data_IF_989293941219
#
_entry.id   IF_989293941219
#
_cell.length_a   1.000
_cell.length_b   1.000
_cell.length_c   1.000
_cell.angle_alpha   90.00
_cell.angle_beta   90.00
_cell.angle_gamma   90.00
#
_symmetry.space_group_name_H-M   'P 1'
#
loop_
_entity.id
_entity.type
_entity.pdbx_description
1 polymer ?
#
# COMPACT_ATOMS: atom_id res chain seq x y z
N UNK A 1 23.57 3.05 -7.01
CA UNK A 1 22.55 3.05 -7.83
C UNK A 1 22.37 1.75 -8.69
N UNK A 2 21.17 1.01 -8.23
CA UNK A 2 20.98 -0.23 -8.86
C UNK A 2 20.49 -0.38 -10.26
N UNK A 3 21.32 -0.02 -11.19
CA UNK A 3 19.98 0.17 -12.69
C UNK A 3 20.31 -1.17 -13.19
N UNK A 4 19.41 -2.43 -13.32
CA UNK A 4 19.24 -3.35 -13.60
C UNK A 4 17.92 -3.06 -14.13
N UNK A 5 17.77 -3.10 -15.60
CA UNK A 5 16.92 -3.61 -16.78
C UNK A 5 16.99 -4.87 -16.15
N UNK A 6 15.96 -5.30 -15.53
CA UNK A 6 15.91 -7.32 -15.15
C UNK A 6 15.10 -7.98 -16.73
N UNK A 7 15.68 -8.47 -17.19
CA UNK A 7 14.49 -9.39 -17.88
C UNK A 7 14.23 -10.50 -17.62
N UNK A 8 12.99 -10.76 -18.15
CA UNK A 8 11.84 -11.75 -17.07
C UNK A 8 12.59 -12.76 -16.27
N UNK A 9 13.81 -13.20 -17.05
CA UNK A 9 14.13 -14.67 -17.36
C UNK A 9 15.79 -15.39 -15.87
N UNK A 10 16.25 -13.91 -15.94
CA UNK A 10 17.38 -13.83 -15.11
C UNK A 10 17.55 -13.97 -13.33
N UNK A 11 17.42 -15.14 -12.52
CA UNK A 11 17.66 -15.29 -11.29
C UNK A 11 19.38 -14.90 -10.97
N UNK A 12 19.14 -13.73 -10.64
CA UNK A 12 20.51 -12.65 -9.81
C UNK A 12 20.69 -13.72 -9.10
N UNK A 13 21.84 -14.35 -8.16
CA UNK A 13 21.78 -15.19 -7.46
C UNK A 13 23.04 -14.21 -6.30
N UNK A 14 23.43 -13.27 -7.04
CA UNK A 14 24.45 -12.50 -5.96
C UNK A 14 23.90 -11.36 -5.23
N UNK A 15 24.45 -11.13 -3.66
CA UNK A 15 23.76 -9.65 -3.36
C UNK A 15 25.10 -8.51 -4.04
N UNK A 16 24.13 -7.89 -5.14
CA UNK A 16 24.66 -6.74 -6.07
C UNK A 16 24.11 -5.57 -5.57
N UNK A 17 24.89 -4.76 -4.61
CA UNK A 17 24.37 -3.61 -4.05
C UNK A 17 25.41 -2.61 -3.05
N UNK A 18 25.77 -1.46 -3.04
CA UNK A 18 26.70 -1.21 -1.55
C UNK A 18 25.99 -1.59 -0.40
N UNK A 19 26.11 -2.27 0.61
CA UNK A 19 25.73 -2.93 1.34
C UNK A 19 24.12 -2.07 2.14
N UNK A 20 24.78 -0.91 2.28
CA UNK A 20 24.15 0.80 2.94
C UNK A 20 22.71 0.88 2.34
N UNK A 21 22.62 0.29 0.92
CA UNK A 21 21.34 0.33 0.03
C UNK A 21 20.42 -0.50 -0.18
N UNK A 22 20.63 -1.56 0.38
CA UNK A 22 19.93 -2.72 -0.03
C UNK A 22 18.63 -3.21 0.76
N UNK A 23 17.79 -3.08 0.36
CA UNK A 23 16.22 -3.19 1.28
C UNK A 23 15.94 -4.78 2.13
N UNK A 24 15.68 -4.86 3.27
CA UNK A 24 15.26 -6.54 3.59
C UNK A 24 15.37 -6.95 2.75
N UNK A 25 14.46 -7.03 1.79
CA UNK A 25 13.68 -8.20 0.95
C UNK A 25 14.31 -8.77 -0.25
N UNK A 26 15.69 -7.85 -0.62
CA UNK A 26 16.70 -8.21 -1.41
C UNK A 26 17.72 -9.21 -0.60
N UNK A 27 18.16 -9.26 0.80
CA UNK A 27 18.56 -9.75 1.85
C UNK A 27 18.21 -11.35 1.51
N UNK A 28 16.45 -11.11 1.01
CA UNK A 28 16.28 -12.85 0.62
C UNK A 28 15.61 -12.97 -0.54
N UNK A 29 16.30 -12.35 -1.55
CA UNK A 29 16.34 -12.56 -3.02
C UNK A 29 14.83 -12.44 -3.49
N UNK A 30 14.16 -11.20 -2.95
CA UNK A 30 13.07 -10.64 -3.20
C UNK A 30 13.66 -9.48 -3.76
N UNK A 31 13.83 -9.25 -5.25
CA UNK A 31 13.55 -8.41 -6.07
C UNK A 31 12.23 -7.64 -6.25
N UNK A 32 12.07 -6.59 -5.92
CA UNK A 32 11.05 -5.50 -6.85
C UNK A 32 11.24 -3.97 -6.77
N UNK A 33 10.70 -3.66 -7.13
CA UNK A 33 10.57 -2.31 -7.79
C UNK A 33 9.97 -1.11 -5.88
N UNK A 34 9.81 -2.10 -4.94
CA UNK A 34 9.67 -1.18 -4.09
C UNK A 34 11.22 -1.33 -3.45
N UNK A 35 12.09 -2.23 -3.82
CA UNK A 35 13.14 -2.00 -3.45
C UNK A 35 14.06 -0.76 -3.62
N UNK A 36 13.86 -0.39 -4.75
CA UNK A 36 14.37 0.93 -5.57
C UNK A 36 13.73 2.10 -4.71
N UNK A 37 12.32 2.06 -4.04
CA UNK A 37 11.91 3.13 -2.94
C UNK A 37 12.63 3.36 -1.66
N UNK A 38 13.08 1.84 -1.05
CA UNK A 38 13.62 1.81 -0.10
C UNK A 38 15.30 2.91 -0.09
N UNK A 39 15.94 2.18 -1.53
CA UNK A 39 16.98 2.77 -1.83
C UNK A 39 17.36 4.33 -1.71
N UNK A 40 15.98 5.09 -2.40
CA UNK A 40 15.73 6.36 -2.42
C UNK A 40 15.86 6.98 -1.41
N UNK A 41 14.77 6.12 -0.39
CA UNK A 41 14.80 6.55 1.17
C UNK A 41 16.18 6.68 2.07
N UNK A 42 17.08 5.64 1.91
CA UNK A 42 18.56 6.19 2.36
C UNK A 42 19.08 6.89 1.89
N UNK A 43 19.25 6.95 0.57
CA UNK A 43 19.92 8.38 -0.20
C UNK A 43 19.04 9.84 0.25
N UNK A 44 17.49 9.77 0.64
CA UNK A 44 17.21 10.77 1.23
C UNK A 44 17.65 11.05 2.23
N UNK A 45 17.64 9.96 3.32
CA UNK A 45 17.81 9.82 4.85
C UNK A 45 19.43 10.76 4.90
N UNK A 46 20.37 10.16 3.98
CA UNK A 46 21.54 10.92 3.55
C UNK A 46 21.61 12.17 3.39
N UNK A 47 20.88 12.87 2.55
CA UNK A 47 21.39 13.90 2.40
C UNK A 47 20.60 14.89 3.38
N UNK A 48 19.83 14.53 3.99
CA UNK A 48 19.01 16.08 5.27
C UNK A 48 20.19 15.46 5.95
N UNK A 49 20.59 14.43 6.46
CA UNK A 49 21.25 14.66 7.77
C UNK A 49 22.76 14.35 7.71
N UNK A 50 23.67 13.54 6.54
CA UNK A 50 24.36 13.43 6.64
C UNK A 50 25.31 12.30 6.83
N UNK A 51 24.39 11.83 7.36
CA UNK A 51 24.88 10.28 8.40
C UNK A 51 23.56 9.08 7.49
N UNK A 52 24.41 7.58 7.90
CA UNK A 52 23.59 6.51 7.52
C UNK A 52 22.58 5.87 8.07
N UNK A 53 21.57 5.35 7.76
CA UNK A 53 20.22 5.31 8.49
C UNK A 53 20.46 3.78 9.30
N UNK A 54 21.43 3.11 8.53
CA UNK A 54 21.71 1.72 9.38
C UNK A 54 23.47 1.77 8.83
N UNK A 55 24.07 1.58 10.55
CA UNK A 55 25.50 1.73 10.33
C UNK A 55 26.10 -0.10 11.16
N UNK A 56 27.06 -0.05 10.51
CA UNK A 56 27.48 -1.05 11.50
C UNK A 56 29.69 -1.42 10.98
N UNK A 57 29.93 -2.17 11.67
CA UNK A 57 31.63 -2.06 11.28
C UNK A 57 31.76 -3.25 10.25
N UNK A 58 31.05 -4.08 10.04
CA UNK A 58 31.32 -4.67 9.10
C UNK A 58 29.63 -5.29 8.43
N UNK A 59 29.65 -5.51 6.84
CA UNK A 59 28.51 -6.17 6.19
C UNK A 59 27.28 -6.88 6.82
N UNK A 60 27.92 -8.04 7.48
CA UNK A 60 27.07 -8.46 7.99
C UNK A 60 25.72 -7.66 9.06
N UNK A 61 26.79 -7.13 9.96
CA UNK A 61 25.96 -5.80 10.95
C UNK A 61 25.53 -5.12 10.62
N UNK A 62 25.63 -4.58 9.37
CA UNK A 62 24.68 -3.31 8.41
C UNK A 62 23.60 -4.09 8.03
N UNK A 63 23.39 -6.07 7.65
CA UNK A 63 22.46 -6.21 6.93
C UNK A 63 21.39 -6.63 8.16
N UNK A 64 21.66 -6.75 9.79
CA UNK A 64 21.71 -7.24 10.56
C UNK A 64 21.14 -6.13 11.59
N UNK A 65 21.20 -4.91 10.87
CA UNK A 65 21.04 -3.71 11.62
C UNK A 65 19.46 -2.86 10.26
N UNK A 66 19.89 -3.53 9.48
CA UNK A 66 18.89 -3.31 8.39
C UNK A 66 17.48 -3.69 8.52
N UNK A 67 17.71 -5.07 8.82
CA UNK A 67 16.54 -6.07 9.42
C UNK A 67 15.62 -5.75 10.49
N UNK A 68 16.47 -5.42 11.52
CA UNK A 68 16.13 -5.58 13.15
C UNK A 68 16.26 -3.76 13.97
N UNK A 69 16.55 -3.47 13.22
CA UNK A 69 16.93 -1.74 13.71
C UNK A 69 15.72 -0.71 13.03
N UNK A 70 15.80 0.67 13.46
CA UNK A 70 14.68 1.26 13.04
C UNK A 70 15.62 2.91 12.63
N UNK A 71 15.54 3.29 11.93
CA UNK A 71 16.39 4.67 11.26
C UNK A 71 16.46 5.55 12.25
N UNK A 72 17.42 6.49 12.65
CA UNK A 72 17.10 7.07 13.96
C UNK A 72 16.98 8.72 13.58
N UNK A 73 15.93 9.21 14.40
CA UNK A 73 15.27 10.37 13.46
C UNK A 73 15.23 11.61 14.93
N UNK A 74 15.41 11.07 16.16
CA UNK A 74 15.96 12.51 16.84
C UNK A 74 16.96 12.85 17.76
N UNK A 75 17.90 12.81 17.09
CA UNK A 75 19.35 13.19 17.29
C UNK A 75 19.71 14.36 15.90
N UNK A 76 20.17 14.79 16.42
CA UNK A 76 20.55 16.07 15.48
C UNK A 76 21.06 15.73 14.06
N UNK A 77 20.71 16.25 12.83
CA UNK A 77 20.34 17.58 12.95
C UNK A 77 18.47 17.23 12.63
N UNK A 78 17.96 16.06 12.74
CA UNK A 78 16.79 15.44 12.77
C UNK A 78 15.43 16.79 13.43
N UNK A 79 15.83 16.62 14.62
CA UNK A 79 15.07 17.55 14.96
C UNK A 79 14.86 19.19 14.51
N UNK A 80 15.90 19.67 13.51
CA UNK A 80 15.57 20.76 12.81
C UNK A 80 15.14 20.27 11.52
N UNK A 81 15.21 19.49 11.03
CA UNK A 81 14.38 19.28 9.57
C UNK A 81 12.62 18.64 9.65
N UNK A 82 11.87 19.19 9.02
CA UNK A 82 10.49 19.38 8.74
C UNK A 82 9.77 18.04 8.95
N UNK A 83 8.55 18.02 9.58
CA UNK A 83 7.38 17.04 9.71
C UNK A 83 7.66 16.42 8.72
N UNK A 84 7.32 16.91 7.55
CA UNK A 84 7.22 16.39 6.14
C UNK A 84 7.94 15.59 5.06
N UNK A 85 9.07 16.29 5.68
CA UNK A 85 10.36 15.78 5.38
C UNK A 85 10.78 14.11 5.89
N UNK A 86 10.60 14.47 7.27
CA UNK A 86 10.40 12.73 8.30
C UNK A 86 9.41 12.26 7.87
N UNK A 87 8.65 12.58 7.45
CA UNK A 87 7.56 11.72 7.47
C UNK A 87 7.33 10.75 6.04
N UNK A 88 8.24 11.31 4.65
CA UNK A 88 8.85 11.15 3.82
C UNK A 88 9.29 10.23 3.64
N UNK A 89 10.48 10.44 4.57
CA UNK A 89 11.92 9.41 4.78
C UNK A 89 11.19 7.78 5.29
N UNK A 90 10.46 8.13 6.38
CA UNK A 90 9.70 7.18 7.31
C UNK A 90 9.04 5.90 6.17
N UNK A 91 8.13 7.09 5.48
CA UNK A 91 7.01 6.18 4.33
C UNK A 91 8.02 5.42 3.45
N UNK A 92 9.23 5.49 2.98
CA UNK A 92 10.24 5.06 2.24
C UNK A 92 10.81 4.08 2.78
N UNK A 93 11.47 4.04 3.79
CA UNK A 93 12.23 3.66 4.95
C UNK A 93 11.43 2.35 5.18
N UNK A 94 10.08 1.99 5.26
CA UNK A 94 9.25 1.07 5.63
C UNK A 94 9.95 -0.16 5.31
N UNK A 95 9.95 -1.44 6.52
CA UNK A 95 10.69 -2.62 6.25
C UNK A 95 9.56 -3.64 5.90
N UNK A 96 8.34 -3.17 5.99
CA UNK A 96 7.00 -3.74 4.99
C UNK A 96 6.43 -3.53 3.85
N UNK A 97 7.17 -3.90 2.63
CA UNK A 97 7.09 -3.93 1.29
C UNK A 97 5.34 -3.22 1.15
N UNK A 98 4.18 -3.78 1.63
CA UNK A 98 2.89 -3.52 0.98
C UNK A 98 2.56 -1.92 2.07
N UNK A 99 3.30 -1.45 2.89
CA UNK A 99 3.51 0.18 3.86
C UNK A 99 4.29 0.59 2.28
N UNK A 100 5.28 0.31 2.22
CA UNK A 100 6.18 1.14 1.31
C UNK A 100 5.27 2.10 0.37
N UNK A 101 5.63 3.60 0.01
CA UNK A 101 5.03 4.23 -1.43
C UNK A 101 5.56 3.80 -2.36
N UNK A 102 4.84 3.96 -3.30
CA UNK A 102 5.20 3.58 -4.59
C UNK A 102 6.22 5.38 -5.17
N UNK A 103 6.89 5.04 -5.97
CA UNK A 103 7.02 6.47 -6.79
C UNK A 103 6.06 7.40 -7.29
N UNK A 104 4.99 6.95 -7.73
CA UNK A 104 3.65 7.79 -8.20
C UNK A 104 3.28 8.38 -6.58
N UNK A 105 2.94 8.13 -5.71
CA UNK A 105 2.76 8.52 -4.66
C UNK A 105 3.82 9.16 -3.82
N UNK A 106 5.40 8.98 -3.91
CA UNK A 106 6.51 9.81 -2.74
C UNK A 106 6.14 11.08 -4.09
N UNK A 107 6.00 11.69 -5.71
CA UNK A 107 6.15 11.97 -6.09
C UNK A 107 4.73 13.24 -5.41
N UNK A 108 4.18 12.48 -5.54
CA UNK A 108 2.73 13.16 -5.00
C UNK A 108 2.69 13.67 -3.29
N UNK A 109 3.60 13.12 -2.51
CA UNK A 109 3.74 13.62 -1.14
C UNK A 109 4.09 15.48 -0.83
N UNK A 110 3.17 15.45 0.04
CA UNK A 110 3.26 16.54 0.25
C UNK A 110 4.90 17.75 0.41
N UNK A 111 5.81 16.88 0.88
CA UNK A 111 7.59 17.41 0.29
C UNK A 111 7.98 17.61 -0.70
N UNK A 112 7.52 16.93 -1.42
CA UNK A 112 7.97 16.81 -3.11
C UNK A 112 7.20 17.41 -4.26
N UNK A 113 5.69 18.01 -3.49
CA UNK A 113 4.81 18.18 -4.90
C UNK A 113 5.02 19.04 -4.96
N UNK A 114 4.80 19.28 -6.39
CA UNK A 114 5.08 20.69 -7.30
C UNK A 114 3.76 20.40 -8.17
N UNK A 115 2.60 21.16 -7.95
CA UNK A 115 1.55 21.29 -9.57
C UNK A 115 1.96 21.20 -10.73
N UNK A 116 3.22 21.66 -11.29
CA UNK A 116 3.66 21.34 -12.24
C UNK A 116 4.39 20.38 -12.51
N UNK A 117 4.32 19.50 -11.94
CA UNK A 117 4.91 17.93 -11.95
C UNK A 117 3.90 17.01 -12.15
N UNK A 118 4.06 16.29 -13.66
CA UNK A 118 3.17 14.90 -13.41
C UNK A 118 3.51 13.66 -12.64
N UNK A 119 2.71 13.40 -11.99
CA UNK A 119 2.48 12.02 -11.57
C UNK A 119 2.16 10.99 -12.59
N UNK A 120 2.83 10.10 -12.84
CA UNK A 120 2.96 8.42 -13.58
C UNK A 120 1.63 7.91 -12.91
N UNK A 121 1.27 7.04 -14.01
CA UNK A 121 0.05 6.23 -13.37
C UNK A 121 0.95 4.81 -12.97
N UNK A 122 0.22 4.83 -11.70
CA UNK A 122 0.25 4.04 -10.69
C UNK A 122 -0.10 2.50 -11.01
N UNK A 123 0.31 1.53 -11.30
CA UNK A 123 -0.39 0.06 -11.89
C UNK A 123 -0.69 -0.40 -9.97
N UNK A 124 -0.27 -0.02 -9.14
CA UNK A 124 -0.84 -0.55 -8.02
C UNK A 124 -2.29 -0.64 -7.87
N UNK A 125 -3.14 0.87 -8.28
CA UNK A 125 -4.26 0.76 -8.72
C UNK A 125 -5.30 0.29 -9.37
N UNK A 126 -5.08 -0.94 -11.09
CA UNK A 126 -5.28 -1.42 -11.12
C UNK A 126 -5.65 -2.89 -10.34
N UNK A 127 -4.67 -2.88 -10.01
CA UNK A 127 -4.53 -4.07 -8.73
C UNK A 127 -5.55 -4.25 -7.77
N UNK A 128 -5.34 -2.98 -6.80
CA UNK A 128 -6.30 -2.14 -5.76
C UNK A 128 -7.92 -2.23 -5.90
N UNK A 129 -8.24 -2.05 -7.57
CA UNK A 129 -9.52 -1.84 -8.37
C UNK A 129 -9.91 -3.61 -8.17
N UNK A 130 -8.84 -3.99 -8.97
CA UNK A 130 -9.47 -5.54 -9.53
C UNK A 130 -9.91 -6.11 -8.37
N UNK A 131 -9.20 -5.83 -6.72
CA UNK A 131 -9.64 -6.51 -5.41
C UNK A 131 -10.79 -6.37 -5.05
N UNK A 132 -10.93 -5.03 -5.28
CA UNK A 132 -12.14 -4.37 -5.12
C UNK A 132 -13.44 -4.46 -5.24
N UNK A 133 -13.16 -5.09 -6.64
CA UNK A 133 -14.54 -5.29 -7.78
C UNK A 133 -14.98 -6.84 -7.68
N UNK A 134 -14.17 -7.73 -7.05
CA UNK A 134 -13.93 -8.81 -6.82
C UNK A 134 -14.48 -9.26 -5.19
N UNK A 135 -14.77 -8.17 -4.15
CA UNK A 135 -14.77 -8.38 -2.80
C UNK A 135 -16.25 -8.17 -3.05
N UNK A 136 -16.52 -8.46 -1.80
CA UNK A 136 -17.94 -9.22 -1.53
C UNK A 136 -18.54 -7.38 -0.58
N UNK A 137 -20.07 -7.21 -0.97
CA UNK A 137 -20.55 -5.60 -0.93
C UNK A 137 -20.77 -5.39 0.62
N UNK A 138 -20.65 -6.39 1.73
CA UNK A 138 -19.69 -6.25 2.87
C UNK A 138 -18.24 -6.16 3.23
N UNK A 139 -17.29 -6.25 2.39
CA UNK A 139 -16.25 -5.81 2.42
C UNK A 139 -16.14 -4.49 1.60
N UNK A 140 -16.49 -4.63 0.36
CA UNK A 140 -17.06 -2.91 -0.19
C UNK A 140 -17.27 -1.41 0.76
N UNK A 141 -18.18 -2.12 1.61
CA UNK A 141 -18.50 -1.17 2.42
C UNK A 141 -17.79 -0.74 3.57
N UNK A 142 -16.83 -1.98 4.11
CA UNK A 142 -15.70 -1.54 5.03
C UNK A 142 -14.83 -0.73 4.43
N UNK A 143 -14.52 -1.23 3.02
CA UNK A 143 -13.67 -0.33 2.11
C UNK A 143 -14.44 1.15 1.89
N UNK A 144 -15.27 1.44 1.84
CA UNK A 144 -15.87 2.77 1.43
C UNK A 144 -15.93 3.72 2.59
N UNK A 145 -16.29 3.04 3.61
CA UNK A 145 -16.26 3.56 5.26
C UNK A 145 -14.68 4.08 5.54
N UNK A 146 -13.71 3.33 5.04
CA UNK A 146 -12.45 4.15 5.09
C UNK A 146 -12.09 5.17 4.32
N UNK A 147 -12.56 5.15 2.96
CA UNK A 147 -11.99 6.13 2.01
C UNK A 147 -13.06 7.51 2.69
N UNK A 148 -13.76 7.35 3.06
CA UNK A 148 -14.39 8.42 3.66
C UNK A 148 -13.69 9.22 4.71
N UNK A 149 -13.33 8.44 5.18
CA UNK A 149 -12.50 8.97 6.74
C UNK A 149 -11.17 9.77 5.83
N UNK A 150 -10.33 9.33 4.77
CA UNK A 150 -9.69 10.34 4.52
C UNK A 150 -9.36 11.65 4.27
N UNK A 151 -7.96 12.09 4.66
CA UNK A 151 -7.68 13.60 4.96
C UNK A 151 -7.51 14.29 3.20
N UNK A 152 -7.65 15.37 2.93
CA UNK A 152 -7.78 15.71 1.42
C UNK A 152 -6.51 15.52 1.29
N UNK A 153 -5.47 15.83 1.94
CA UNK A 153 -3.94 15.38 1.51
C UNK A 153 -3.63 14.27 1.07
N UNK A 154 -4.47 12.94 1.34
CA UNK A 154 -4.54 11.81 0.94
C UNK A 154 -5.67 11.73 -0.33
N UNK A 155 -6.46 12.69 -0.87
CA UNK A 155 -7.43 12.22 -1.88
C UNK A 155 -6.67 13.43 -3.15
N UNK A 156 -5.14 13.94 -3.23
CA UNK A 156 -4.84 14.38 -4.35
C UNK A 156 -4.43 13.47 -4.47
N UNK A 157 -3.35 12.51 -4.33
CA UNK A 157 -2.92 11.28 -5.17
C UNK A 157 -3.81 10.64 -6.04
N UNK A 158 -4.98 10.57 -5.07
CA UNK A 158 -6.35 9.47 -5.71
C UNK A 158 -6.78 10.19 -7.12
N UNK A 159 -7.08 12.05 -6.72
CA UNK A 159 -7.24 13.05 -7.78
C UNK A 159 -6.59 12.93 -9.32
N UNK A 160 -5.44 12.89 -8.79
CA UNK A 160 -4.13 12.80 -10.09
C UNK A 160 -4.47 11.71 -10.62
N UNK A 161 -4.37 10.21 -10.14
CA UNK A 161 -4.57 8.78 -10.67
C UNK A 161 -5.98 8.97 -11.27
N UNK A 162 -7.35 9.31 -10.52
CA UNK A 162 -8.38 9.57 -11.44
C UNK A 162 -8.47 10.73 -12.78
N UNK A 163 -7.79 11.42 -12.94
CA UNK A 163 -7.22 12.38 -13.47
C UNK A 163 -7.11 11.63 -15.02
N UNK A 164 -5.28 11.03 -14.97
CA UNK A 164 -5.11 10.09 -15.86
C UNK A 164 -5.89 9.39 -16.24
N UNK A 165 -6.68 8.34 -15.93
CA UNK A 165 -8.45 7.76 -16.52
C UNK A 165 -8.76 8.02 -17.41
N UNK A 166 -8.30 9.74 -16.98
CA UNK A 166 -10.01 10.47 -18.43
C UNK A 166 -11.04 9.92 -18.22
N UNK A 167 -11.93 10.29 -16.69
CA UNK A 167 -13.52 10.47 -16.66
C UNK A 167 -13.78 10.80 -18.07
N UNK A 168 -15.34 9.79 -18.09
CA UNK A 168 -16.51 10.17 -18.93
C UNK A 168 -17.32 10.34 -17.86
N UNK A 169 -18.22 12.07 -17.92
CA UNK A 169 -19.43 12.18 -17.15
C UNK A 169 -18.89 11.83 -16.00
N UNK A 170 -17.68 12.22 -15.38
CA UNK A 170 -17.82 12.36 -14.11
C UNK A 170 -17.12 10.67 -13.60
N UNK A 171 -17.31 9.66 -14.02
CA UNK A 171 -17.04 8.35 -13.89
C UNK A 171 -15.68 7.07 -15.25
N UNK A 172 -15.10 6.58 -14.69
CA UNK A 172 -14.40 5.48 -15.13
C UNK A 172 -14.79 4.20 -15.63
N UNK A 173 -14.48 3.41 -16.47
CA UNK A 173 -14.78 2.29 -16.89
C UNK A 173 -13.49 1.84 -17.77
N UNK A 174 -13.80 -0.04 -17.52
CA UNK A 174 -12.52 -0.49 -18.18
C UNK A 174 -12.08 -0.20 -19.70
N UNK A 175 -12.63 0.43 -20.02
CA UNK A 175 -12.08 2.01 -21.71
C UNK A 175 -11.27 2.42 -21.26
N UNK A 176 -11.74 3.30 -20.17
CA UNK A 176 -10.79 4.15 -18.94
C UNK A 176 -9.20 3.92 -18.74
N UNK A 177 -9.74 2.83 -18.15
CA UNK A 177 -8.16 1.75 -17.91
C UNK A 177 -7.04 0.97 -18.74
N UNK A 178 -8.00 0.73 -19.96
CA UNK A 178 -7.18 0.28 -21.14
C UNK A 178 -6.55 1.31 -21.81
N UNK A 179 -7.08 2.32 -22.10
CA UNK A 179 -7.15 3.55 -22.71
C UNK A 179 -5.44 4.39 -22.13
N UNK A 180 -6.18 4.52 -20.86
CA UNK A 180 -4.85 5.14 -19.92
C UNK A 180 -3.74 4.11 -19.70
N UNK A 181 -3.39 2.71 -19.25
CA UNK A 181 -2.36 1.94 -19.38
C UNK A 181 -1.62 1.96 -20.80
N UNK A 182 -2.44 2.02 -21.93
CA UNK A 182 -1.83 1.86 -23.57
C UNK A 182 -0.97 3.29 -23.66
N UNK A 183 -1.71 3.90 -23.22
CA UNK A 183 -1.01 5.47 -23.21
C UNK A 183 0.11 5.57 -22.11
N UNK A 184 0.52 5.27 -21.36
CA UNK A 184 1.59 5.00 -20.17
C UNK A 184 2.47 3.88 -20.46
N UNK A 185 2.24 3.27 -21.23
CA UNK A 185 3.28 2.37 -21.53
C UNK A 185 4.70 2.60 -22.12
N UNK A 186 5.80 1.89 -21.52
CA UNK A 186 6.86 2.40 -22.14
C UNK A 186 7.06 1.02 -22.89
N UNK A 187 8.58 1.05 -23.88
CA UNK A 187 8.15 0.21 -24.99
C UNK A 187 8.65 -1.27 -24.33
N UNK A 188 9.36 -1.11 -23.04
CA UNK A 188 9.73 -2.05 -22.71
C UNK A 188 8.53 -2.86 -21.59
N UNK A 189 7.71 -2.32 -21.81
CA UNK A 189 6.19 -2.77 -21.07
C UNK A 189 5.55 -3.52 -22.08
N UNK A 190 5.79 -3.42 -23.29
CA UNK A 190 5.12 -4.16 -24.16
C UNK A 190 5.40 -5.46 -25.05
N UNK A 191 6.43 -5.59 -24.52
CA UNK A 191 7.42 -6.86 -24.42
C UNK A 191 7.09 -8.25 -23.54
N UNK A 192 6.41 -7.80 -22.28
CA UNK A 192 6.40 -8.55 -21.70
C UNK A 192 4.97 -9.25 -20.81
N UNK A 193 4.49 -8.24 -20.49
CA UNK A 193 2.71 -8.51 -20.02
C UNK A 193 1.70 -7.64 -19.71
N UNK A 194 1.85 -6.74 -20.86
CA UNK A 194 0.37 -5.91 -20.57
C UNK A 194 -1.09 -6.94 -21.24
N UNK A 195 -1.09 -7.95 -21.49
CA UNK A 195 -2.01 -8.64 -21.94
C UNK A 195 -2.73 -8.52 -20.38
N UNK A 196 -2.09 -9.24 -20.00
CA UNK A 196 -2.31 -9.74 -18.36
C UNK A 196 -3.14 -8.27 -17.18
N UNK A 197 -2.16 -7.46 -17.31
CA UNK A 197 -2.35 -6.33 -16.88
C UNK A 197 -4.13 -5.74 -17.39
N UNK A 198 -4.56 -5.92 -18.91
CA UNK A 198 -5.66 -5.39 -19.07
C UNK A 198 -6.57 -6.76 -18.67
N UNK A 199 -6.39 -7.75 -18.98
CA UNK A 199 -7.10 -9.03 -18.41
C UNK A 199 -7.22 -8.90 -17.16
N UNK A 200 -6.53 -8.26 -16.24
CA UNK A 200 -6.94 -7.93 -14.58
C UNK A 200 -7.86 -7.36 -14.83
N UNK A 201 -8.62 -6.50 -14.81
CA UNK A 201 -9.77 -5.32 -15.36
C UNK A 201 -10.44 -6.15 -15.82
N UNK A 202 -10.18 -7.34 -16.69
CA UNK A 202 -12.26 -7.56 -17.19
C UNK A 202 -13.62 -7.23 -16.03
N UNK A 203 -13.63 -7.60 -15.40
CA UNK A 203 -14.11 -7.61 -13.63
C UNK A 203 -14.82 -6.54 -14.19
N UNK A 204 -14.62 -5.36 -14.39
CA UNK A 204 -15.30 -4.23 -15.13
C UNK A 204 -16.16 -3.60 -16.34
N UNK A 205 -16.33 -4.86 -16.84
CA UNK A 205 -16.77 -4.63 -18.32
C UNK A 205 -18.18 -3.94 -18.52
N UNK A 206 -19.11 -4.22 -17.32
CA UNK A 206 -19.80 -3.52 -17.21
C UNK A 206 -19.86 -2.80 -16.25
N UNK A 207 -19.49 -2.18 -15.33
CA UNK A 207 -19.30 -1.09 -14.22
C UNK A 207 -18.68 -0.10 -14.75
N UNK A 208 -19.05 1.54 -14.44
CA UNK A 208 -18.72 1.91 -14.01
C UNK A 208 -18.46 2.98 -12.46
N UNK A 209 -17.46 3.36 -12.33
CA UNK A 209 -17.09 3.96 -10.93
C UNK A 209 -17.05 5.81 -11.09
N UNK A 210 -17.38 6.55 -10.14
CA UNK A 210 -17.50 7.88 -10.10
C UNK A 210 -16.12 8.00 -9.12
N UNK A 211 -16.03 9.09 -9.04
CA UNK A 211 -14.60 9.17 -7.95
C UNK A 211 -14.53 8.81 -6.44
N UNK A 212 -15.89 8.69 -5.96
CA UNK A 212 -16.00 7.91 -4.52
C UNK A 212 -15.87 6.76 -4.75
N UNK A 213 -16.57 5.80 -5.33
CA UNK A 213 -16.22 4.26 -5.85
C UNK A 213 -14.93 4.36 -6.42
N UNK A 214 -14.27 5.28 -6.70
CA UNK A 214 -12.76 4.81 -6.92
C UNK A 214 -11.75 4.77 -5.64
N UNK A 215 -11.68 6.17 -5.10
CA UNK A 215 -11.32 5.83 -3.56
C UNK A 215 -11.47 5.07 -2.80
N UNK A 216 -12.72 4.15 -2.50
CA UNK A 216 -12.65 3.35 -1.74
C UNK A 216 -12.30 1.98 -2.86
N UNK A 217 -11.88 1.77 -4.18
CA UNK A 217 -11.31 1.16 -4.45
C UNK A 217 -9.46 0.81 -4.34
N UNK A 218 -9.21 1.88 -5.01
CA UNK A 218 -7.89 2.41 -5.14
C UNK A 218 -7.18 2.66 -3.89
N UNK A 219 -7.90 2.42 -2.14
CA UNK A 219 -6.59 2.41 -1.42
C UNK A 219 -5.83 1.45 -0.94
N UNK A 220 -4.73 1.20 0.00
CA UNK A 220 -4.07 0.68 -0.11
C UNK A 220 -4.04 0.65 1.75
N UNK A 221 -4.87 -0.02 1.99
CA UNK A 221 -4.70 -0.03 3.73
C UNK A 221 -3.59 -0.35 4.61
N UNK A 222 -2.36 -1.75 4.10
CA UNK A 222 -1.13 -1.29 4.31
C UNK A 222 -0.20 0.35 4.33
N UNK A 223 -0.17 0.70 3.70
CA UNK A 223 0.24 1.76 3.28
C UNK A 223 -0.54 3.07 3.97
N UNK A 224 -2.08 3.41 4.21
CA UNK A 224 -2.71 4.01 5.16
C UNK A 224 -2.16 3.88 6.44
N UNK A 225 -1.95 2.52 7.15
CA UNK A 225 -1.79 1.68 8.34
C UNK A 225 -0.13 2.07 8.72
N UNK A 226 0.37 2.62 7.23
CA UNK A 226 1.84 3.80 7.84
C UNK A 226 2.02 5.29 8.10
N UNK A 227 0.62 5.71 7.70
CA UNK A 227 0.42 6.89 7.83
C UNK A 227 0.12 7.53 9.73
N UNK A 228 0.85 8.71 9.87
CA UNK A 228 1.11 8.99 11.33
C UNK A 228 -0.63 9.64 12.07
N UNK A 229 -1.37 9.55 11.02
CA UNK A 229 -2.64 10.00 11.49
C UNK A 229 -3.76 8.54 11.11
N UNK A 230 -3.04 7.07 11.03
CA UNK A 230 -3.95 6.14 10.87
C UNK A 230 -4.97 5.78 11.92
N UNK A 231 -4.54 5.80 13.28
CA UNK A 231 -5.72 5.71 14.41
C UNK A 231 -7.01 6.57 14.31
N UNK A 232 -6.48 7.57 14.15
CA UNK A 232 -7.51 8.61 13.91
C UNK A 232 -8.70 8.45 12.28
N UNK A 233 -7.92 7.95 11.16
CA UNK A 233 -8.71 7.81 10.35
C UNK A 233 -9.04 6.34 10.51
N UNK A 234 -8.68 5.30 10.77
CA UNK A 234 -9.36 4.07 11.36
C UNK A 234 -10.48 4.28 12.09
N UNK A 235 -10.72 5.32 13.54
CA UNK A 235 -11.64 5.39 14.31
C UNK A 235 -12.89 6.04 13.46
N UNK A 236 -12.76 7.14 12.91
CA UNK A 236 -13.76 7.84 11.98
C UNK A 236 -14.36 7.04 10.68
N UNK A 237 -13.22 6.08 10.33
CA UNK A 237 -13.67 4.98 9.24
C UNK A 237 -14.92 3.93 9.80
N UNK A 238 -14.66 4.03 11.35
CA UNK A 238 -15.21 2.65 11.83
C UNK A 238 -16.94 3.85 12.39
N UNK A 239 -16.86 4.56 12.41
CA UNK A 239 -17.99 5.25 12.66
C UNK A 239 -18.74 5.66 11.75
N UNK A 240 -18.49 5.77 10.10
CA UNK A 240 -19.04 5.54 9.42
C UNK A 240 -19.46 4.64 8.48
N UNK A 241 -18.59 3.51 9.14
CA UNK A 241 -18.91 1.91 8.94
C UNK A 241 -20.33 1.44 9.75
N UNK A 242 -20.44 1.98 11.07
CA UNK A 242 -21.40 1.58 11.65
C UNK A 242 -22.42 2.24 11.48
N UNK A 243 -22.46 3.96 10.62
CA UNK A 243 -23.66 3.79 10.18
C UNK A 243 -24.50 3.09 9.02
N UNK A 244 -23.62 2.76 7.87
CA UNK A 244 -23.90 2.36 6.67
C UNK A 244 -23.54 0.96 6.24
N UNK A 245 -22.85 0.14 6.89
CA UNK A 245 -22.01 -0.84 6.64
C UNK A 245 -21.92 -1.76 7.67
N UNK A 246 -22.00 -1.93 9.09
CA UNK A 246 -21.99 -2.58 9.42
C UNK A 246 -23.33 -3.31 9.85
N UNK A 247 -23.70 -4.35 9.63
CA UNK A 247 -24.77 -5.41 9.94
C UNK A 247 -24.67 -6.51 10.96
N UNK A 248 -25.33 -7.08 11.06
CA UNK A 248 -25.82 -8.27 11.78
C UNK A 248 -24.83 -9.46 11.03
N UNK A 249 -23.97 -10.00 11.38
CA UNK A 249 -23.17 -11.01 10.97
C UNK A 249 -22.66 -12.39 11.91
N UNK A 250 -23.21 -13.45 11.23
CA UNK A 250 -22.39 -14.58 12.16
C UNK A 250 -21.27 -14.87 11.95
N UNK A 251 -20.85 -16.28 12.58
CA UNK A 251 -19.29 -16.76 12.71
C UNK A 251 -18.68 -17.20 10.96
N UNK A 252 -19.63 -18.21 10.28
CA UNK A 252 -20.02 -18.60 9.95
C UNK A 252 -20.05 -17.58 8.27
N UNK A 253 -20.47 -16.99 8.95
CA UNK A 253 -21.12 -15.91 7.48
C UNK A 253 -19.75 -15.22 7.00
N UNK A 254 -19.05 -14.75 8.54
CA UNK A 254 -18.00 -14.05 8.55
C UNK A 254 -16.77 -14.77 7.82
N UNK A 255 -16.50 -15.74 8.27
CA UNK A 255 -15.75 -16.97 7.67
C UNK A 255 -15.76 -17.16 5.91
N UNK A 256 -17.12 -17.01 5.51
CA UNK A 256 -17.70 -17.02 4.14
C UNK A 256 -17.12 -15.67 3.06
N UNK A 257 -17.22 -14.58 4.26
CA UNK A 257 -16.65 -13.30 3.86
C UNK A 257 -15.25 -12.95 3.18
N UNK A 258 -14.83 -14.28 4.27
CA UNK A 258 -12.54 -14.21 4.19
C UNK A 258 -12.42 -14.77 3.35
N UNK A 259 -13.47 -15.95 3.25
CA UNK A 259 -12.90 -17.32 2.60
C UNK A 259 -12.00 -18.45 3.30
N UNK A 260 -12.58 -18.52 4.27
CA UNK A 260 -11.78 -19.47 5.33
C UNK A 260 -12.89 -20.45 5.99
N UNK A 261 -11.72 -21.29 6.35
CA UNK A 261 -12.50 -22.55 7.07
C UNK A 261 -12.26 -22.65 8.57
N UNK A 262 -13.49 -23.59 8.96
CA UNK A 262 -13.71 -23.62 10.58
C UNK A 262 -12.78 -23.74 11.44
N UNK A 263 -11.26 -24.15 11.29
CA UNK A 263 -10.63 -24.01 12.16
C UNK A 263 -9.97 -22.25 12.32
N UNK A 264 -10.98 -21.25 11.23
CA UNK A 264 -10.87 -19.88 12.05
C UNK A 264 -11.55 -19.36 12.90
N UNK A 265 -12.86 -20.35 12.91
CA UNK A 265 -14.71 -19.81 13.91
C UNK A 265 -13.94 -19.12 15.48
N UNK A 266 -13.25 -19.95 15.81
CA UNK A 266 -12.40 -19.12 17.28
C UNK A 266 -12.16 -17.75 16.86
N UNK A 267 -11.51 -17.27 16.12
CA UNK A 267 -10.53 -16.09 15.97
C UNK A 267 -11.61 -15.01 15.63
N UNK A 268 -12.87 -15.60 14.50
CA UNK A 268 -14.11 -14.59 14.23
C UNK A 268 -14.67 -14.21 15.40
N UNK A 269 -15.04 -15.40 16.45
CA UNK A 269 -16.10 -15.00 16.99
C UNK A 269 -15.47 -13.64 18.28
N UNK A 270 -14.04 -13.21 18.55
CA UNK A 270 -13.81 -12.31 19.20
C UNK A 270 -13.60 -10.83 18.14
N UNK A 271 -14.08 -11.09 16.66
CA UNK A 271 -14.13 -10.40 16.23
C UNK A 271 -15.36 -9.03 16.01
N UNK A 272 -16.56 -10.23 16.53
CA UNK A 272 -18.00 -10.00 16.50
C UNK A 272 -18.53 -9.63 17.82
N UNK A 273 -19.10 -8.40 18.46
CA UNK A 273 -20.09 -8.13 19.00
C UNK A 273 -20.86 -8.82 19.95
N UNK A 274 -20.80 -9.08 21.41
CA UNK A 274 -22.47 -9.70 21.76
C UNK A 274 -23.15 -9.19 22.13
N UNK A 275 -23.13 -8.21 22.05
CA UNK A 275 -24.22 -7.03 22.66
C UNK A 275 -25.18 -6.98 21.14
N UNK A 276 -24.79 -6.73 19.88
CA UNK A 276 -25.54 -6.76 18.72
C UNK A 276 -25.19 -7.97 17.73
N UNK A 277 -24.28 -8.56 17.75
CA UNK A 277 -23.77 -9.17 16.65
C UNK A 277 -23.34 -8.77 15.57
N UNK A 278 -22.78 -7.54 15.48
CA UNK A 278 -22.03 -6.76 14.59
C UNK A 278 -20.66 -6.83 14.69
N UNK A 279 -19.70 -6.02 13.74
CA UNK A 279 -18.30 -6.41 13.80
C UNK A 279 -17.71 -5.09 15.24
N UNK A 280 -16.94 -5.43 15.75
CA UNK A 280 -16.64 -4.82 16.47
C UNK A 280 -15.01 -3.86 15.73
N UNK A 281 -14.95 -2.93 16.48
CA UNK A 281 -13.63 -1.90 16.12
C UNK A 281 -12.40 -3.21 15.78
N UNK A 282 -12.00 -4.01 16.44
CA UNK A 282 -11.02 -4.80 15.93
C UNK A 282 -11.47 -5.36 15.16
N UNK A 283 -12.72 -6.02 15.02
CA UNK A 283 -13.14 -7.36 14.16
C UNK A 283 -13.13 -6.08 12.81
N UNK A 284 -13.56 -5.06 12.64
CA UNK A 284 -13.85 -4.32 11.42
C UNK A 284 -11.85 -3.75 10.85
N UNK A 285 -11.16 -3.89 11.47
CA UNK A 285 -9.76 -3.30 11.22
C UNK A 285 -8.64 -4.98 10.90
N UNK A 286 -9.41 -5.99 11.40
CA UNK A 286 -8.61 -7.20 10.82
C UNK A 286 -9.74 -7.47 9.56
N UNK A 287 -10.89 -6.72 9.63
CA UNK A 287 -11.77 -7.89 7.99
C UNK A 287 -10.99 -6.93 7.17
N UNK A 288 -10.94 -5.51 7.16
CA UNK A 288 -10.53 -4.71 6.21
C UNK A 288 -8.91 -5.23 5.53
N UNK A 289 -8.03 -6.02 6.51
CA UNK A 289 -6.70 -6.79 5.88
C UNK A 289 -6.74 -7.92 5.40
N UNK A 290 -8.42 -8.70 5.70
CA UNK A 290 -8.20 -10.09 5.06
C UNK A 290 -7.94 -11.17 6.71
N UNK A 291 -7.92 -12.37 6.30
CA UNK A 291 -6.66 -12.97 7.27
C UNK A 291 -5.19 -13.22 6.35
N UNK A 292 -4.65 -12.09 6.72
CA UNK A 292 -3.48 -11.75 6.61
C UNK A 292 -2.91 -13.17 6.94
N UNK A 293 -2.00 -14.33 6.07
CA UNK A 293 -1.17 -15.26 6.45
C UNK A 293 0.26 -14.94 7.71
N UNK A 294 -0.34 -13.85 9.18
CA UNK A 294 0.15 -14.18 9.97
C UNK A 294 0.13 -14.78 10.96
N UNK A 295 -0.26 -16.20 10.53
CA UNK A 295 0.10 -16.93 11.63
C UNK A 295 1.69 -17.01 12.16
N UNK A 296 2.32 -17.07 13.13
CA UNK A 296 3.55 -17.64 13.30
C UNK A 296 4.48 -16.41 12.50
N UNK A 297 4.96 -15.64 13.12
CA UNK A 297 6.32 -15.56 14.08
C UNK A 297 6.22 -14.49 14.92
N UNK A 298 5.61 -14.30 15.68
CA UNK A 298 5.55 -13.98 17.49
C UNK A 298 5.61 -15.58 18.26
N UNK A 299 6.29 -16.16 17.77
CA UNK A 299 6.90 -17.19 18.82
C UNK A 299 8.02 -16.45 19.89
N UNK A 300 7.60 -15.96 21.22
CA UNK A 300 8.10 -16.11 22.39
C UNK A 300 9.31 -16.32 22.87
N UNK A 301 10.28 -15.94 22.95
CA UNK A 301 10.64 -15.83 24.25
C UNK A 301 11.97 -14.31 24.06
#
# INVERSE_FOLDING_TARGET
MLLYVIKPDQRLNDIVGSAYYVAPEVLHRCYSVEADMWSIGVITYILLCGSRPFWARTESGIFRSVIRADPNFDDSPWPSVSPEAKDFVKRLLNKDLRKRMTAAQALSHPWLRDENRAVPLDILIYKLVKLYIRATPFKRAAQKALSKALPEEALVYLRAQFRLLEPKDGCVSLSNFKAALTRNMTDAMLESRVLDIINVMEPLYYKKMDFEEFCAAAISIYQLEAHEQWESIASTAFEYFEEEGNKVISVEELALELNVGPSAHSLLNDWIRKSDGKLSFHGYMKFLHGVSNRSSNTRRR
#
